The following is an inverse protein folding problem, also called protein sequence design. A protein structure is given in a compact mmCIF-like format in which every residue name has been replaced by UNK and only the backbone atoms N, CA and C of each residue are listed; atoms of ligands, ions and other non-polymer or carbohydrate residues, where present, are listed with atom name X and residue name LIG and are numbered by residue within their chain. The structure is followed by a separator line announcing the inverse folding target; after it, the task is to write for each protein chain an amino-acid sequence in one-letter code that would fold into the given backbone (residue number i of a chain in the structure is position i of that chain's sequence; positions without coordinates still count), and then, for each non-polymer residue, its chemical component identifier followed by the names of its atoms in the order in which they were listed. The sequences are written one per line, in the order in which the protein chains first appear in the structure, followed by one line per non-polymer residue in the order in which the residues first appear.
data_IF_577997509555
#
_entry.id   IF_577997509555
#
_cell.length_a   1.000
_cell.length_b   1.000
_cell.length_c   1.000
_cell.angle_alpha   90.00
_cell.angle_beta   90.00
_cell.angle_gamma   90.00
#
_symmetry.space_group_name_H-M   'P 1'
#
loop_
_entity.id
_entity.type
_entity.pdbx_description
1 polymer ?
#
# COMPACT_ATOMS: atom_id res chain seq x y z
N UNK A 1 -12.45 -17.10 -12.07
CA UNK A 1 -12.62 -15.21 -11.43
C UNK A 1 -10.77 -14.94 -12.42
N UNK A 2 -11.23 -13.76 -13.33
CA UNK A 2 -9.74 -13.21 -13.59
C UNK A 2 -9.10 -12.23 -12.30
N UNK A 3 -8.78 -12.46 -12.14
CA UNK A 3 -7.84 -11.73 -10.97
C UNK A 3 -8.38 -10.59 -9.68
N UNK A 4 -9.16 -11.22 -9.27
CA UNK A 4 -9.66 -10.33 -7.96
C UNK A 4 -8.75 -9.56 -6.97
N UNK A 5 -8.64 -8.63 -6.93
CA UNK A 5 -7.30 -8.00 -6.32
C UNK A 5 -8.04 -8.18 -4.29
N UNK A 6 -9.11 -7.82 -3.64
CA UNK A 6 -9.69 -8.04 -3.05
C UNK A 6 -11.30 -8.80 -2.68
N UNK A 7 -11.87 -8.20 -3.93
CA UNK A 7 -13.47 -8.24 -4.21
C UNK A 7 -13.67 -8.12 -5.58
N UNK A 8 -14.42 -9.16 -6.12
CA UNK A 8 -15.30 -9.08 -7.59
C UNK A 8 -16.53 -8.21 -7.96
N UNK A 9 -16.94 -7.78 -7.90
CA UNK A 9 -18.95 -7.54 -7.46
C UNK A 9 -19.08 -7.76 -6.34
N UNK A 10 -18.22 -7.64 -4.99
CA UNK A 10 -18.85 -7.66 -3.59
C UNK A 10 -19.96 -8.66 -3.41
N UNK A 11 -20.04 -9.53 -4.04
CA UNK A 11 -21.29 -10.39 -4.89
C UNK A 11 -22.39 -10.02 -4.82
N UNK A 12 -22.32 -8.68 -5.21
CA UNK A 12 -23.82 -8.03 -5.39
C UNK A 12 -24.15 -8.41 -7.01
N UNK A 13 -23.51 -8.73 -7.90
CA UNK A 13 -23.85 -9.13 -9.16
C UNK A 13 -24.64 -10.57 -9.13
N UNK A 14 -23.99 -11.55 -7.89
CA UNK A 14 -24.73 -12.49 -8.03
C UNK A 14 -25.89 -12.69 -7.46
N UNK A 15 -25.92 -11.81 -6.50
CA UNK A 15 -27.35 -11.75 -6.00
C UNK A 15 -28.44 -10.98 -6.77
N UNK A 16 -27.93 -10.25 -7.66
CA UNK A 16 -29.12 -9.38 -8.67
C UNK A 16 -29.51 -10.70 -9.53
N UNK A 17 -28.68 -11.58 -9.80
CA UNK A 17 -28.80 -13.22 -10.91
C UNK A 17 -29.68 -14.21 -10.18
N UNK A 18 -29.61 -13.58 -8.77
CA UNK A 18 -30.59 -14.70 -8.18
C UNK A 18 -32.12 -14.47 -8.24
N UNK A 19 -31.93 -13.07 -8.02
CA UNK A 19 -32.89 -12.13 -7.78
C UNK A 19 -34.11 -12.60 -9.14
N UNK A 20 -33.28 -12.23 -10.30
CA UNK A 20 -33.78 -12.19 -11.14
C UNK A 20 -33.96 -13.26 -11.91
N UNK A 21 -33.27 -14.42 -11.65
CA UNK A 21 -33.85 -16.38 -11.91
C UNK A 21 -34.95 -16.52 -11.08
N UNK A 22 -35.21 -16.07 -9.95
CA UNK A 22 -36.24 -16.43 -8.61
C UNK A 22 -37.28 -16.01 -9.95
N UNK A 23 -37.45 -15.20 -10.55
CA UNK A 23 -39.08 -14.76 -11.51
C UNK A 23 -39.01 -15.49 -12.28
N UNK A 24 -37.93 -15.90 -13.46
CA UNK A 24 -37.44 -16.65 -14.55
C UNK A 24 -37.80 -17.85 -14.31
N UNK A 25 -38.24 -19.00 -14.18
CA UNK A 25 -38.04 -20.89 -13.47
C UNK A 25 -37.68 -21.47 -14.50
N UNK A 26 -36.85 -21.93 -14.62
CA UNK A 26 -36.08 -23.24 -15.70
C UNK A 26 -35.63 -22.32 -16.80
N UNK A 27 -34.96 -20.87 -16.59
CA UNK A 27 -34.25 -20.35 -17.21
C UNK A 27 -32.77 -19.75 -16.34
N UNK A 28 -31.80 -20.17 -17.33
CA UNK A 28 -30.11 -19.55 -17.14
C UNK A 28 -30.44 -18.63 -17.25
N UNK A 29 -29.72 -17.42 -15.72
CA UNK A 29 -29.59 -16.43 -16.00
C UNK A 29 -28.21 -15.71 -15.77
N UNK A 30 -27.55 -14.88 -16.55
CA UNK A 30 -26.32 -14.33 -16.46
C UNK A 30 -26.16 -13.05 -16.45
N UNK A 31 -26.07 -12.30 -15.51
CA UNK A 31 -25.95 -10.65 -15.05
C UNK A 31 -24.35 -10.23 -15.22
N UNK A 32 -23.82 -9.51 -15.99
CA UNK A 32 -22.83 -8.33 -15.72
C UNK A 32 -22.96 -7.09 -15.90
N UNK A 33 -22.01 -6.66 -14.89
CA UNK A 33 -22.07 -5.03 -15.04
C UNK A 33 -21.24 -4.48 -16.31
N UNK A 34 -21.44 -3.56 -16.78
CA UNK A 34 -20.74 -2.29 -17.43
C UNK A 34 -19.59 -1.90 -16.66
N UNK A 35 -18.65 -1.66 -17.19
CA UNK A 35 -17.21 -0.74 -16.33
C UNK A 35 -17.69 0.11 -15.66
N UNK A 36 -18.63 0.65 -16.04
CA UNK A 36 -19.40 2.03 -15.62
C UNK A 36 -20.51 2.29 -14.30
N UNK A 37 -21.02 0.80 -14.31
CA UNK A 37 -21.56 0.50 -12.83
C UNK A 37 -20.41 -0.37 -12.39
N UNK A 38 -19.31 -1.48 -12.28
CA UNK A 38 -18.77 -1.58 -11.44
C UNK A 38 -17.82 -0.45 -11.06
N UNK A 39 -17.38 0.35 -11.56
CA UNK A 39 -16.64 1.63 -10.75
C UNK A 39 -17.62 2.00 -9.64
N UNK A 40 -19.25 2.51 -9.99
CA UNK A 40 -19.96 3.49 -9.58
C UNK A 40 -20.74 2.64 -8.26
N UNK A 41 -20.50 1.43 -8.37
CA UNK A 41 -21.16 0.50 -6.94
C UNK A 41 -20.51 -0.53 -6.25
N UNK A 42 -19.02 -0.82 -7.02
CA UNK A 42 -18.44 -1.78 -6.49
C UNK A 42 -17.86 -0.90 -4.78
N UNK A 43 -17.84 -1.44 -3.92
CA UNK A 43 -17.08 -1.18 -2.71
C UNK A 43 -15.21 -1.04 -2.99
N UNK A 44 -14.71 0.40 -2.17
CA UNK A 44 -13.18 0.89 -2.45
C UNK A 44 -12.59 0.66 -0.85
N UNK A 45 -11.10 0.49 -1.33
CA UNK A 45 -10.67 0.94 0.11
C UNK A 45 -10.72 2.07 0.36
N UNK A 46 -11.29 1.54 1.90
CA UNK A 46 -11.30 3.07 3.15
C UNK A 46 -10.03 3.84 3.09
N UNK A 47 -10.44 5.46 2.66
CA UNK A 47 -9.73 6.58 3.24
C UNK A 47 -9.26 6.31 4.50
N UNK A 48 -7.78 7.28 4.65
CA UNK A 48 -7.31 7.17 6.29
C UNK A 48 -6.38 8.00 6.24
N UNK A 49 -6.39 7.96 7.32
CA UNK A 49 -5.39 9.55 8.26
C UNK A 49 -4.58 8.89 9.25
N UNK A 50 -3.49 9.49 9.12
CA UNK A 50 -2.33 9.02 9.85
C UNK A 50 -1.30 10.40 10.52
N UNK A 51 -1.40 10.17 12.12
CA UNK A 51 -0.79 11.36 12.64
C UNK A 51 0.70 10.49 13.41
N UNK A 52 1.97 10.77 13.13
CA UNK A 52 3.39 10.32 13.39
C UNK A 52 3.69 11.42 14.41
N UNK A 53 4.57 11.09 15.62
CA UNK A 53 5.39 12.07 16.22
C UNK A 53 6.55 10.32 16.93
N UNK A 54 7.59 11.22 16.82
CA UNK A 54 8.74 10.41 17.71
C UNK A 54 9.64 11.39 18.25
N UNK A 55 10.65 10.71 19.16
CA UNK A 55 11.62 12.02 19.85
C UNK A 55 12.97 10.55 19.90
N UNK A 56 13.77 11.13 18.85
CA UNK A 56 15.76 10.92 18.96
C UNK A 56 16.09 11.10 20.55
N UNK A 57 16.90 10.44 20.85
CA UNK A 57 17.65 11.27 21.98
C UNK A 57 18.68 11.80 21.40
N UNK A 58 20.08 11.86 22.14
CA UNK A 58 21.01 12.81 22.09
C UNK A 58 22.21 12.10 21.50
N UNK A 59 21.81 10.49 21.08
CA UNK A 59 22.53 9.55 20.44
C UNK A 59 21.88 9.68 18.90
N UNK A 60 20.81 10.16 18.75
CA UNK A 60 20.28 9.49 17.39
C UNK A 60 19.47 8.24 17.15
N UNK A 61 18.71 7.92 18.84
CA UNK A 61 18.37 6.53 18.80
C UNK A 61 16.75 7.17 19.04
N UNK A 62 15.81 6.13 18.34
CA UNK A 62 14.54 6.12 18.94
C UNK A 62 14.18 5.97 20.25
N UNK A 63 13.56 7.32 20.62
CA UNK A 63 13.01 7.07 22.28
C UNK A 63 11.91 7.21 22.64
N UNK A 64 10.96 7.38 21.71
CA UNK A 64 9.49 7.51 21.79
C UNK A 64 8.98 7.57 20.25
N UNK A 65 7.41 7.15 20.40
CA UNK A 65 6.99 6.74 19.01
C UNK A 65 5.49 7.02 19.59
N UNK A 66 4.72 7.90 19.16
CA UNK A 66 3.03 8.11 19.04
C UNK A 66 3.03 8.25 17.43
N UNK A 67 2.06 7.20 17.15
CA UNK A 67 0.95 7.20 15.93
C UNK A 67 -0.72 6.40 16.09
N UNK A 68 -0.82 7.67 15.64
CA UNK A 68 -2.63 8.01 15.79
C UNK A 68 -3.31 7.31 14.00
N UNK A 69 -3.83 6.78 13.95
CA UNK A 69 -4.67 6.52 12.94
C UNK A 69 -6.62 6.58 13.35
N UNK A 70 -7.18 6.55 11.64
CA UNK A 70 -8.21 7.11 11.77
C UNK A 70 -8.84 6.20 10.28
N UNK A 71 -9.74 5.38 10.46
CA UNK A 71 -9.97 4.12 9.41
C UNK A 71 -11.29 4.02 9.37
N UNK A 72 -12.05 3.44 8.41
CA UNK A 72 -13.00 2.78 8.43
C UNK A 72 -12.71 1.06 8.68
N UNK A 73 -13.40 0.61 8.71
CA UNK A 73 -13.64 -1.14 8.25
C UNK A 73 -13.13 -1.40 6.75
N UNK A 74 -11.97 -2.15 7.12
CA UNK A 74 -11.17 -2.93 5.53
C UNK A 74 -12.04 -4.00 4.98
N UNK A 75 -13.19 -4.31 6.16
CA UNK A 75 -13.88 -5.88 5.65
C UNK A 75 -15.18 -5.50 5.94
N UNK A 76 -16.71 -5.27 4.60
CA UNK A 76 -18.19 -5.22 4.53
C UNK A 76 -18.25 -6.82 3.81
N UNK A 77 -17.28 -8.02 3.61
CA UNK A 77 -17.70 -9.27 3.54
C UNK A 77 -18.94 -9.53 3.73
N UNK A 78 -19.84 -10.35 3.18
CA UNK A 78 -21.26 -10.91 3.40
C UNK A 78 -21.14 -11.90 4.88
N UNK A 79 -21.85 -10.36 5.71
CA UNK A 79 -22.25 -11.60 7.21
C UNK A 79 -24.11 -11.48 7.54
N UNK A 80 -24.28 -11.09 6.48
CA UNK A 80 -25.64 -10.89 6.12
C UNK A 80 -26.27 -9.94 5.16
N UNK A 81 -27.78 -10.50 4.49
CA UNK A 81 -28.05 -10.27 3.63
C UNK A 81 -27.86 -8.65 2.78
N UNK A 82 -28.48 -7.79 4.07
CA UNK A 82 -28.14 -6.67 4.06
C UNK A 82 -26.60 -5.84 3.83
N UNK A 83 -25.60 -6.91 3.94
CA UNK A 83 -23.96 -6.56 2.77
C UNK A 83 -24.32 -6.39 1.53
N UNK A 84 -25.26 -6.78 1.10
CA UNK A 84 -25.97 -6.95 -0.32
C UNK A 84 -26.75 -5.80 -0.88
N UNK A 85 -25.77 -4.91 -2.34
CA UNK A 85 -26.80 -3.63 -2.29
C UNK A 85 -28.33 -3.86 -2.78
N UNK A 86 -28.20 -5.15 -3.42
CA UNK A 86 -29.37 -5.87 -4.24
C UNK A 86 -30.70 -5.64 -3.26
N UNK A 87 -30.16 -6.72 -1.92
CA UNK A 87 -31.06 -6.61 -0.87
C UNK A 87 -31.49 -5.12 -0.19
N UNK A 88 -30.62 -3.92 0.31
CA UNK A 88 -31.07 -3.11 0.50
C UNK A 88 -31.90 -2.43 -0.04
N UNK A 89 -32.10 -2.50 -1.62
CA UNK A 89 -32.76 -1.34 -2.67
C UNK A 89 -34.49 -2.49 -2.78
N UNK A 90 -34.54 -3.37 -2.01
CA UNK A 90 -36.26 -4.08 -2.05
C UNK A 90 -36.54 -3.21 -1.16
N UNK A 91 -38.39 -3.84 -1.23
CA UNK A 91 -39.35 -2.61 -0.80
C UNK A 91 -39.01 -2.77 1.00
N UNK A 92 -38.70 -3.81 0.98
CA UNK A 92 -38.40 -4.42 2.84
C UNK A 92 -37.23 -4.64 2.54
N UNK A 93 -36.57 -3.52 2.56
CA UNK A 93 -35.27 -3.38 2.37
C UNK A 93 -34.74 -4.22 3.80
N UNK A 94 -33.07 -5.13 3.72
CA UNK A 94 -32.37 -5.97 4.94
C UNK A 94 -31.74 -4.95 5.65
N UNK A 95 -31.59 -4.69 6.65
CA UNK A 95 -30.26 -3.83 7.74
C UNK A 95 -29.01 -4.63 7.49
N UNK A 96 -28.31 -3.42 7.36
CA UNK A 96 -27.09 -3.84 7.24
C UNK A 96 -26.10 -4.48 8.27
N UNK A 97 -25.62 -5.58 8.73
CA UNK A 97 -24.92 -5.68 9.94
C UNK A 97 -23.63 -4.76 10.60
N UNK A 98 -23.61 -4.35 11.46
CA UNK A 98 -22.83 -3.02 11.65
C UNK A 98 -21.28 -3.11 10.94
N UNK A 99 -20.25 -2.73 11.02
CA UNK A 99 -19.07 -2.58 10.61
C UNK A 99 -18.12 -2.66 11.59
N UNK A 100 -17.59 -3.51 11.44
CA UNK A 100 -16.56 -4.01 13.08
C UNK A 100 -15.06 -3.96 12.69
N UNK A 101 -14.28 -3.56 13.23
CA UNK A 101 -12.69 -3.55 13.45
C UNK A 101 -12.26 -5.24 13.30
N UNK A 102 -11.38 -5.55 12.60
CA UNK A 102 -10.64 -7.26 12.44
C UNK A 102 -9.44 -6.69 13.50
N UNK A 103 -9.61 -7.60 14.73
CA UNK A 103 -8.68 -7.91 15.69
C UNK A 103 -6.98 -7.67 14.87
N UNK A 104 -6.06 -7.20 15.58
CA UNK A 104 -4.58 -7.55 15.29
C UNK A 104 -4.41 -8.97 15.93
N UNK A 105 -3.39 -10.27 14.94
CA UNK A 105 -2.38 -9.15 14.46
C UNK A 105 -2.60 -9.06 13.02
N UNK A 106 -3.94 -9.73 12.63
CA UNK A 106 -4.36 -9.72 11.23
C UNK A 106 -4.68 -8.06 11.07
N UNK A 107 -5.37 -7.10 11.64
CA UNK A 107 -5.81 -6.33 11.08
C UNK A 107 -6.54 -5.90 10.01
N UNK A 108 -7.25 -5.04 10.26
CA UNK A 108 -7.88 -4.33 9.13
C UNK A 108 -7.40 -2.87 9.00
N UNK A 109 -7.58 -1.65 9.67
CA UNK A 109 -7.12 -0.37 9.26
C UNK A 109 -6.08 0.00 9.95
N UNK A 110 -5.71 -0.48 11.04
CA UNK A 110 -4.71 -1.19 12.10
C UNK A 110 -3.45 -2.13 11.27
N UNK A 111 -3.43 -2.91 10.68
CA UNK A 111 -2.66 -3.46 10.24
C UNK A 111 -1.56 -2.84 9.51
N UNK A 112 -0.28 -3.60 10.33
CA UNK A 112 0.64 -3.28 10.42
C UNK A 112 1.20 -1.57 10.91
N UNK A 113 0.16 -0.72 11.82
CA UNK A 113 0.12 -0.11 12.59
C UNK A 113 1.51 -0.15 13.64
N UNK A 114 1.99 -0.92 13.97
CA UNK A 114 2.77 -0.90 14.46
C UNK A 114 4.63 -1.14 14.38
N UNK A 115 5.13 -0.22 14.29
CA UNK A 115 6.11 -0.52 13.67
C UNK A 115 7.14 -1.91 14.31
N UNK A 116 8.21 -2.26 13.97
CA UNK A 116 8.96 -3.22 14.07
C UNK A 116 10.07 -3.12 14.38
N UNK A 117 10.23 -1.77 14.61
CA UNK A 117 11.74 -0.89 15.30
C UNK A 117 11.91 -1.20 16.72
N UNK A 118 12.55 -1.45 17.43
CA UNK A 118 12.70 -1.42 19.02
C UNK A 118 12.68 0.13 19.25
N UNK A 119 11.65 0.43 19.73
CA UNK A 119 11.22 2.14 20.90
C UNK A 119 11.12 1.50 22.02
N UNK A 120 11.36 2.47 23.00
CA UNK A 120 11.46 2.14 24.68
C UNK A 120 10.15 2.50 25.19
N UNK A 121 9.54 3.52 24.59
CA UNK A 121 8.17 4.11 24.68
C UNK A 121 7.42 4.31 23.42
N UNK A 122 6.15 3.29 23.07
CA UNK A 122 5.51 3.11 22.10
C UNK A 122 3.99 2.96 22.71
N UNK A 123 3.08 4.11 21.28
CA UNK A 123 1.81 4.23 21.62
C UNK A 123 1.45 4.77 20.51
N UNK A 124 0.49 3.33 19.97
CA UNK A 124 -0.18 3.61 18.79
C UNK A 124 -1.74 3.31 18.84
N UNK A 125 -2.74 3.89 18.56
CA UNK A 125 -4.12 4.07 18.62
C UNK A 125 -4.64 4.15 17.51
N UNK A 126 -5.60 3.75 16.91
CA UNK A 126 -7.08 3.42 16.07
C UNK A 126 -8.26 3.82 16.53
N UNK A 127 -8.23 4.90 16.00
CA UNK A 127 -9.64 5.95 15.53
C UNK A 127 -10.45 5.32 14.95
N UNK A 128 -11.43 4.16 15.25
CA UNK A 128 -12.36 3.47 14.38
C UNK A 128 -13.34 4.28 13.84
N UNK A 129 -13.51 4.56 12.59
CA UNK A 129 -14.83 5.54 12.27
C UNK A 129 -15.43 4.51 11.62
N UNK A 130 -16.77 4.43 11.72
CA UNK A 130 -17.76 3.70 11.56
C UNK A 130 -18.82 3.84 10.03
N UNK A 131 -18.77 4.72 10.42
CA UNK A 131 -19.65 5.52 9.23
C UNK A 131 -18.61 6.13 7.93
N UNK A 132 -18.94 5.94 6.64
CA UNK A 132 -18.44 6.50 5.63
C UNK A 132 -19.22 6.66 4.25
N UNK A 133 -18.97 8.11 3.62
CA UNK A 133 -20.09 8.32 2.53
C UNK A 133 -20.15 7.55 1.34
N UNK A 134 -18.86 6.54 1.61
CA UNK A 134 -18.69 5.39 -0.17
C UNK A 134 -19.01 4.29 0.81
N UNK A 135 -19.40 3.54 0.08
CA UNK A 135 -19.04 1.86 0.64
C UNK A 135 -17.58 1.60 0.15
N UNK A 136 -17.27 0.36 1.29
CA UNK A 136 -15.76 0.28 1.56
C UNK A 136 -15.90 -0.80 2.15
N UNK A 137 -14.71 -1.65 1.18
CA UNK A 137 -14.35 -3.24 1.65
C UNK A 137 -12.72 -3.78 1.59
N UNK A 138 -12.31 -4.58 1.67
CA UNK A 138 -11.39 -4.94 1.26
C UNK A 138 -10.29 -4.77 -0.03
N UNK A 139 -9.43 -4.12 0.55
CA UNK A 139 -8.65 -3.71 -1.27
C UNK A 139 -7.31 -4.69 -0.80
N UNK A 140 -6.16 -4.90 -1.50
CA UNK A 140 -5.24 -5.85 -1.62
C UNK A 140 -4.02 -4.90 -0.22
N UNK A 141 -4.02 -5.58 0.59
CA UNK A 141 -2.87 -5.30 1.88
C UNK A 141 -3.85 -4.50 2.96
N UNK A 142 -5.13 -4.19 2.63
CA UNK A 142 -6.21 -3.67 3.50
C UNK A 142 -5.14 -1.81 4.07
N UNK A 143 -5.45 -1.87 5.90
CA UNK A 143 -4.67 -0.86 6.18
C UNK A 143 -3.06 -0.89 6.12
N UNK A 144 -2.52 -1.66 5.41
CA UNK A 144 -0.59 -2.18 5.70
C UNK A 144 -0.24 -1.14 4.64
N UNK A 145 -1.11 -0.89 3.70
CA UNK A 145 -0.39 -0.10 2.44
C UNK A 145 -0.38 1.27 3.06
N UNK A 146 -0.99 2.17 3.62
CA UNK A 146 -0.74 2.96 4.57
C UNK A 146 0.00 3.79 5.85
N UNK A 147 -0.20 1.97 5.80
CA UNK A 147 0.65 2.38 7.59
C UNK A 147 2.16 2.09 7.15
N UNK A 148 2.47 1.41 6.52
CA UNK A 148 3.79 1.19 6.45
C UNK A 148 4.19 2.10 5.57
N UNK A 149 3.27 2.93 4.30
CA UNK A 149 3.70 4.11 3.71
C UNK A 149 4.34 5.41 4.80
N UNK A 150 3.22 5.08 5.64
CA UNK A 150 3.26 6.16 6.21
C UNK A 150 5.24 6.37 7.84
N UNK A 151 4.83 4.78 7.81
CA UNK A 151 5.69 4.30 9.00
C UNK A 151 7.29 4.71 8.56
N UNK A 152 7.63 3.88 7.29
CA UNK A 152 8.81 3.90 6.67
C UNK A 152 8.88 5.25 5.94
N UNK A 153 8.03 6.27 5.26
CA UNK A 153 8.63 7.14 5.34
C UNK A 153 8.98 8.20 6.47
N UNK A 154 8.16 7.89 7.59
CA UNK A 154 8.86 8.46 8.85
C UNK A 154 9.91 8.73 9.39
N UNK A 155 10.14 7.09 9.27
CA UNK A 155 11.60 6.57 9.46
C UNK A 155 12.69 7.25 8.97
N UNK A 156 12.42 7.48 7.37
CA UNK A 156 13.77 8.00 6.72
C UNK A 156 13.30 9.80 7.05
N UNK A 157 12.98 9.97 7.17
CA UNK A 157 12.97 12.07 7.97
C UNK A 157 13.78 11.61 9.21
N UNK A 158 13.15 11.02 9.97
CA UNK A 158 14.14 10.05 11.24
C UNK A 158 15.31 10.16 11.18
N UNK A 159 15.84 9.31 10.44
CA UNK A 159 17.02 9.19 9.62
C UNK A 159 18.13 10.15 9.35
N UNK A 160 17.35 11.14 8.56
CA UNK A 160 18.04 12.59 8.61
C UNK A 160 18.10 13.45 9.52
N UNK A 161 17.04 13.02 10.31
CA UNK A 161 17.16 14.40 11.78
C UNK A 161 18.46 14.19 12.43
N UNK A 162 18.69 12.38 12.34
CA UNK A 162 19.78 11.75 13.34
C UNK A 162 20.88 11.81 12.14
N UNK A 163 21.15 12.30 10.93
CA UNK A 163 22.47 12.55 10.16
C UNK A 163 23.04 11.17 9.73
N UNK A 164 21.79 10.29 9.97
CA UNK A 164 22.20 8.59 9.73
C UNK A 164 21.99 8.21 8.01
N UNK A 165 22.48 7.59 7.71
CA UNK A 165 21.94 6.50 6.65
C UNK A 165 20.89 6.07 6.52
N UNK A 166 19.60 5.73 5.75
CA UNK A 166 18.23 5.53 6.40
C UNK A 166 18.12 3.72 6.18
N UNK A 167 19.02 3.03 5.64
CA UNK A 167 19.28 1.75 6.13
C UNK A 167 19.82 1.17 7.18
N UNK A 168 21.29 2.07 7.14
CA UNK A 168 21.80 1.87 8.97
C UNK A 168 20.76 2.09 9.54
N UNK A 169 20.20 3.24 10.00
CA UNK A 169 19.31 3.92 11.02
C UNK A 169 18.10 2.61 10.97
N UNK A 170 17.74 1.94 10.20
CA UNK A 170 17.08 1.05 10.13
C UNK A 170 17.60 -0.60 10.71
N UNK A 171 18.86 -0.78 10.69
CA UNK A 171 19.36 -1.99 11.06
C UNK A 171 19.84 -1.98 12.55
N UNK A 172 20.14 -0.84 12.88
CA UNK A 172 20.26 -0.23 14.46
C UNK A 172 19.36 -0.70 15.06
N UNK A 173 18.26 -0.55 14.33
CA UNK A 173 16.95 -0.47 15.33
C UNK A 173 16.13 -1.51 15.18
N UNK A 174 16.19 -2.39 14.72
CA UNK A 174 15.92 -4.00 14.32
C UNK A 174 16.70 -5.01 15.08
N UNK A 175 15.59 -6.02 15.78
CA UNK A 175 16.49 -6.99 16.31
C UNK A 175 16.23 -8.42 15.28
N UNK A 176 15.66 -8.18 14.48
CA UNK A 176 15.36 -9.98 14.10
C UNK A 176 15.98 -9.93 12.50
N UNK A 177 16.71 -11.21 12.68
CA UNK A 177 17.92 -11.39 11.80
C UNK A 177 17.43 -11.63 10.38
N UNK A 178 15.86 -12.07 10.65
CA UNK A 178 15.59 -12.22 9.15
C UNK A 178 14.80 -10.80 8.38
N UNK A 179 14.41 -10.06 9.13
CA UNK A 179 14.30 -8.76 8.61
C UNK A 179 16.16 -7.74 8.34
N UNK A 180 17.00 -8.34 9.02
CA UNK A 180 18.65 -8.06 8.63
C UNK A 180 18.79 -8.77 7.13
N UNK A 181 18.57 -10.24 7.44
CA UNK A 181 18.57 -10.93 5.77
C UNK A 181 18.10 -10.61 4.71
N UNK A 182 17.16 -9.38 5.04
CA UNK A 182 16.46 -9.25 3.14
C UNK A 182 17.43 -8.05 3.55
N UNK A 183 17.00 -7.25 4.13
CA UNK A 183 17.78 -5.84 4.20
C UNK A 183 19.09 -5.69 3.47
N UNK A 184 20.08 -6.70 4.02
CA UNK A 184 21.45 -6.79 3.31
C UNK A 184 21.39 -7.57 1.77
N UNK A 185 20.45 -8.32 1.57
CA UNK A 185 20.42 -9.07 0.50
C UNK A 185 19.85 -7.42 -0.49
N UNK A 186 18.75 -6.59 -0.49
CA UNK A 186 18.97 -5.57 -0.99
C UNK A 186 19.79 -4.74 -1.23
N UNK A 187 20.12 -4.64 -0.05
CA UNK A 187 21.34 -3.76 0.11
C UNK A 187 22.51 -3.81 -0.86
N UNK A 188 22.81 -5.20 -1.11
CA UNK A 188 24.41 -5.71 -1.97
C UNK A 188 23.42 -6.16 -3.50
N UNK A 189 22.19 -6.46 -3.74
CA UNK A 189 22.41 -6.10 -4.89
C UNK A 189 21.51 -5.17 -5.52
N UNK A 190 21.05 -3.92 -4.69
CA UNK A 190 21.09 -2.77 -5.79
C UNK A 190 22.77 -1.96 -5.26
N UNK A 191 23.28 -2.32 -4.39
CA UNK A 191 24.60 -1.50 -4.81
C UNK A 191 24.41 -0.56 -3.73
N UNK A 192 23.01 -0.32 -2.96
CA UNK A 192 23.01 0.66 -2.02
C UNK A 192 24.38 1.71 -1.57
N UNK A 193 24.29 2.88 -2.02
CA UNK A 193 25.79 4.19 -0.96
C UNK A 193 25.17 4.84 -0.40
N UNK A 194 25.48 4.97 0.49
CA UNK A 194 25.12 6.12 1.22
C UNK A 194 24.83 7.34 0.84
N UNK A 195 23.88 8.24 0.77
CA UNK A 195 23.38 9.02 0.20
C UNK A 195 23.88 10.09 0.36
N UNK A 196 24.30 11.10 -0.70
CA UNK A 196 25.73 12.39 -0.32
C UNK A 196 24.59 13.27 0.01
N UNK A 197 25.47 14.34 0.48
CA UNK A 197 24.56 15.51 0.80
C UNK A 197 24.54 16.33 -0.91
N UNK A 198 22.93 16.56 -1.13
CA UNK A 198 22.40 17.19 -2.29
C UNK A 198 23.53 18.80 -2.26
N UNK A 199 24.45 18.32 -3.47
CA UNK A 199 25.08 19.71 -3.79
C UNK A 199 24.62 20.38 -4.66
N UNK A 200 24.12 21.86 -5.12
CA UNK A 200 23.69 22.60 -5.35
C UNK A 200 23.72 22.06 -7.26
N UNK A 201 23.54 20.75 -7.32
CA UNK A 201 23.62 20.42 -9.03
C UNK A 201 22.42 20.92 -9.66
N UNK A 202 22.80 22.08 -10.89
CA UNK A 202 21.74 22.54 -11.66
C UNK A 202 21.23 21.67 -12.79
N UNK A 203 21.49 20.42 -12.53
CA UNK A 203 20.54 19.06 -13.74
C UNK A 203 19.48 18.97 -13.80
N UNK A 204 18.98 19.60 -15.13
CA UNK A 204 17.83 19.95 -14.94
C UNK A 204 17.18 18.07 -14.46
N UNK A 205 17.79 17.11 -14.63
CA UNK A 205 17.20 15.45 -14.12
C UNK A 205 17.74 15.47 -12.81
N UNK A 206 17.03 15.26 -12.20
CA UNK A 206 17.07 15.32 -9.87
C UNK A 206 17.41 13.22 -9.91
N UNK A 207 18.45 12.73 -9.42
CA UNK A 207 18.04 11.31 -9.25
C UNK A 207 18.24 11.22 -7.88
N UNK A 208 17.39 9.76 -7.42
CA UNK A 208 17.07 9.53 -5.49
C UNK A 208 16.99 8.29 -5.36
N UNK A 209 17.52 7.68 -4.91
CA UNK A 209 17.36 6.66 -4.42
C UNK A 209 16.17 6.43 -2.66
N UNK A 210 16.00 5.33 -3.26
CA UNK A 210 14.92 5.00 -1.50
C UNK A 210 14.83 3.99 -1.56
N UNK A 211 14.86 3.30 0.18
CA UNK A 211 14.71 2.30 1.01
C UNK A 211 13.38 2.00 1.75
N UNK A 212 12.56 0.78 2.16
CA UNK A 212 11.71 0.92 2.89
C UNK A 212 11.52 -1.06 2.64
N UNK A 213 11.52 -1.43 4.20
CA UNK A 213 11.30 -2.78 4.57
C UNK A 213 9.81 -2.44 5.28
N UNK A 214 9.58 -4.23 5.32
CA UNK A 214 8.11 -4.79 6.09
C UNK A 214 8.10 -5.95 6.20
N UNK A 215 7.30 -6.33 7.16
CA UNK A 215 7.02 -7.84 7.49
C UNK A 215 5.22 -7.87 7.11
N UNK A 216 4.82 -8.19 6.66
CA UNK A 216 3.30 -8.58 6.21
C UNK A 216 2.93 -9.04 7.42
N UNK A 217 1.67 -8.38 8.03
CA UNK A 217 0.81 -8.24 9.29
C UNK A 217 2.02 -8.29 10.38
N UNK A 218 3.33 -8.26 10.10
CA UNK A 218 3.97 -8.48 11.08
C UNK A 218 4.01 -9.75 11.51
N UNK A 219 3.43 -10.53 10.88
CA UNK A 219 4.15 -12.05 11.27
C UNK A 219 3.77 -13.22 9.99
N UNK A 220 4.10 -12.37 8.86
CA UNK A 220 4.03 -13.11 7.56
C UNK A 220 5.61 -12.93 6.68
N UNK A 221 5.23 -12.79 5.46
CA UNK A 221 6.72 -12.57 4.74
C UNK A 221 7.39 -11.38 5.16
N UNK A 222 8.78 -11.13 4.92
CA UNK A 222 9.84 -10.02 4.63
C UNK A 222 9.62 -9.64 3.56
N UNK A 223 9.56 -8.35 3.61
CA UNK A 223 10.20 -7.95 1.94
C UNK A 223 11.10 -6.16 2.28
N UNK A 224 12.00 -6.21 1.88
CA UNK A 224 12.80 -5.06 1.62
C UNK A 224 12.54 -4.86 0.42
N UNK A 225 12.55 -3.62 0.00
CA UNK A 225 12.81 -2.61 -1.02
C UNK A 225 13.39 -1.90 -1.47
N UNK A 226 14.52 -1.64 -2.40
CA UNK A 226 15.12 -0.42 -2.76
C UNK A 226 15.08 0.32 -4.39
N UNK A 227 14.44 1.46 -4.51
CA UNK A 227 14.39 1.98 -6.31
C UNK A 227 15.02 2.75 -6.02
N UNK A 228 15.44 3.07 -7.51
CA UNK A 228 16.07 4.00 -8.06
C UNK A 228 15.34 5.13 -9.40
N UNK A 229 14.95 6.33 -8.67
CA UNK A 229 14.13 7.14 -9.61
C UNK A 229 15.15 8.65 -10.46
N UNK A 230 14.37 9.13 -11.29
CA UNK A 230 14.87 10.15 -12.16
C UNK A 230 13.40 10.93 -11.90
N UNK A 231 13.42 12.51 -11.37
CA UNK A 231 12.74 13.06 -11.71
C UNK A 231 13.30 14.08 -12.60
N UNK A 232 12.57 15.02 -13.59
CA UNK A 232 13.06 15.82 -14.49
C UNK A 232 12.16 17.05 -13.99
N UNK A 233 13.18 17.71 -13.65
CA UNK A 233 12.91 19.49 -12.55
C UNK A 233 11.70 20.18 -12.95
N UNK A 234 11.70 20.48 -14.41
CA UNK A 234 11.11 21.14 -15.34
C UNK A 234 9.57 21.16 -15.45
N UNK A 235 9.73 19.55 -15.68
CA UNK A 235 8.35 19.06 -16.13
C UNK A 235 7.55 18.09 -14.64
N UNK A 236 8.28 18.05 -13.93
CA UNK A 236 7.58 17.31 -12.86
C UNK A 236 7.73 15.76 -13.28
N UNK A 237 8.43 15.56 -14.22
CA UNK A 237 8.34 14.21 -15.00
C UNK A 237 9.20 12.62 -13.78
N UNK A 238 8.33 11.55 -13.74
CA UNK A 238 8.93 10.58 -13.23
C UNK A 238 9.06 9.59 -13.67
N UNK A 239 10.75 8.73 -13.62
CA UNK A 239 10.83 7.67 -14.13
C UNK A 239 11.97 6.68 -13.59
N UNK A 240 10.74 5.53 -12.74
CA UNK A 240 11.11 4.83 -12.30
C UNK A 240 12.31 3.76 -12.60
N UNK A 241 13.53 4.01 -12.69
CA UNK A 241 14.76 3.42 -13.67
C UNK A 241 15.10 1.84 -13.31
N UNK A 242 14.95 1.44 -11.49
CA UNK A 242 15.16 0.26 -10.78
C UNK A 242 14.56 0.32 -9.76
N UNK A 243 14.32 -1.34 -9.73
CA UNK A 243 13.42 -1.55 -8.20
C UNK A 243 14.43 -3.17 -8.40
N UNK A 244 14.65 -2.94 -6.74
CA UNK A 244 15.32 -4.80 -6.22
C UNK A 244 14.54 -4.81 -4.94
N UNK A 245 13.82 -6.03 -4.50
CA UNK A 245 13.49 -6.39 -3.69
C UNK A 245 14.11 -7.98 -3.33
N UNK A 246 13.46 -7.79 -1.88
CA UNK A 246 14.54 -9.27 -1.55
C UNK A 246 12.79 -9.68 -0.33
N UNK A 247 12.70 -11.04 -0.45
CA UNK A 247 11.70 -11.21 0.16
C UNK A 247 12.28 -13.00 0.96
N UNK A 248 11.53 -12.86 2.02
CA UNK A 248 11.90 -14.26 3.05
C UNK A 248 10.39 -14.47 3.43
N UNK A 249 9.89 -15.71 2.90
CA UNK A 249 8.33 -16.06 2.70
C UNK A 249 8.76 -17.61 3.13
N UNK A 250 9.65 -17.53 4.47
CA UNK A 250 9.85 -19.15 4.55
C UNK A 250 10.49 -20.30 3.49
N UNK A 251 10.00 -21.45 3.66
CA UNK A 251 10.22 -22.46 3.01
C UNK A 251 9.28 -21.95 1.40
N UNK A 252 9.58 -22.01 0.16
CA UNK A 252 9.01 -21.27 -0.68
C UNK A 252 8.64 -22.72 -1.80
N UNK A 253 6.93 -22.79 -1.69
CA UNK A 253 7.04 -23.77 -2.58
C UNK A 253 7.12 -23.87 -3.91
N UNK A 254 6.47 -22.74 -4.26
CA UNK A 254 6.41 -22.28 -6.30
C UNK A 254 7.57 -20.40 -6.20
N UNK A 255 8.74 -21.16 -6.29
CA UNK A 255 9.52 -19.59 -6.62
C UNK A 255 9.18 -18.69 -7.52
N UNK A 256 8.40 -19.15 -8.63
CA UNK A 256 7.91 -18.52 -10.07
C UNK A 256 6.45 -17.47 -9.34
N UNK A 257 5.54 -18.76 -8.65
CA UNK A 257 4.35 -18.11 -7.96
C UNK A 257 4.51 -17.05 -7.10
N UNK A 258 6.01 -16.65 -6.35
CA UNK A 258 6.20 -15.94 -5.38
C UNK A 258 6.76 -14.70 -5.64
N UNK A 259 7.74 -14.85 -7.09
CA UNK A 259 8.36 -13.61 -7.60
C UNK A 259 6.77 -12.77 -8.40
N UNK A 260 6.27 -13.60 -8.88
CA UNK A 260 5.34 -13.31 -9.65
C UNK A 260 4.14 -12.38 -8.74
N UNK A 261 4.05 -12.43 -7.54
CA UNK A 261 3.18 -11.79 -6.85
C UNK A 261 3.71 -10.86 -6.47
N UNK A 262 5.27 -10.57 -6.08
CA UNK A 262 5.95 -9.60 -5.60
C UNK A 262 6.14 -8.79 -6.76
N UNK A 263 6.82 -8.89 -7.87
CA UNK A 263 6.36 -8.14 -8.83
C UNK A 263 5.46 -7.52 -9.35
N UNK A 264 4.14 -7.76 -9.76
CA UNK A 264 2.48 -7.39 -9.67
C UNK A 264 2.40 -6.72 -8.58
N UNK A 265 3.21 -6.67 -7.20
CA UNK A 265 2.36 -5.67 -5.91
C UNK A 265 2.79 -4.66 -5.85
N UNK A 266 4.37 -5.21 -6.42
CA UNK A 266 5.04 -3.53 -6.54
C UNK A 266 4.73 -2.82 -7.95
N UNK A 267 4.11 -3.19 -8.70
CA UNK A 267 4.00 -2.85 -10.16
C UNK A 267 2.17 -1.88 -9.81
N UNK A 268 1.24 -3.00 -8.96
CA UNK A 268 0.12 -2.09 -8.43
C UNK A 268 0.54 -1.18 -7.38
N UNK A 269 1.15 -1.22 -6.49
CA UNK A 269 1.70 -0.33 -5.21
C UNK A 269 1.94 1.07 -5.82
N UNK A 270 2.65 0.69 -7.15
CA UNK A 270 3.34 1.93 -7.50
C UNK A 270 2.14 2.61 -8.36
N UNK A 271 0.98 2.27 -9.31
CA UNK A 271 -0.15 2.66 -9.51
C UNK A 271 -0.64 3.35 -8.65
N UNK A 272 -1.09 2.75 -7.55
CA UNK A 272 -2.07 3.33 -6.10
C UNK A 272 -0.73 4.86 -5.39
N UNK A 273 0.34 4.69 -5.38
CA UNK A 273 1.51 5.51 -4.78
C UNK A 273 1.51 6.52 -5.73
N UNK A 274 1.35 6.65 -6.69
CA UNK A 274 1.42 7.77 -7.89
C UNK A 274 -0.10 8.56 -8.39
N UNK A 275 -0.58 7.71 -8.64
CA UNK A 275 -2.11 8.01 -9.82
C UNK A 275 -3.11 7.74 -8.54
N UNK A 276 -3.27 6.61 -8.48
CA UNK A 276 -4.58 6.23 -7.92
C UNK A 276 -5.55 6.98 -7.38
N UNK A 277 -6.51 7.70 -7.76
CA UNK A 277 -7.54 8.47 -6.91
C UNK A 277 -9.21 8.11 -7.47
N UNK A 278 -9.69 7.98 -6.15
CA UNK A 278 -11.35 7.59 -6.59
C UNK A 278 -11.94 9.09 -6.37
N UNK A 279 -12.57 9.71 -7.73
CA UNK A 279 -13.00 11.19 -7.46
C UNK A 279 -14.53 10.64 -6.98
N UNK A 280 -15.16 11.44 -6.31
CA UNK A 280 -16.63 12.04 -5.92
C UNK A 280 -17.23 13.03 -5.93
N UNK A 281 -18.45 13.12 -5.94
CA UNK A 281 -18.98 14.66 -5.45
C UNK A 281 -20.78 13.91 -4.41
N UNK A 282 -21.13 14.90 -3.82
CA UNK A 282 -22.39 14.54 -3.22
C UNK A 282 -23.16 13.60 -3.30
N UNK A 283 -23.63 13.58 -4.92
CA UNK A 283 -24.68 12.60 -5.91
C UNK A 283 -23.69 11.15 -5.84
N UNK A 284 -22.81 11.30 -6.75
CA UNK A 284 -22.33 9.79 -7.19
C UNK A 284 -20.60 10.03 -7.24
N UNK A 285 -20.13 8.67 -7.68
CA UNK A 285 -18.65 8.53 -8.00
C UNK A 285 -18.26 8.94 -9.22
N UNK A 286 -17.32 10.16 -9.63
CA UNK A 286 -17.13 10.50 -10.92
C UNK A 286 -16.09 10.08 -11.68
N UNK A 287 -15.00 9.06 -11.21
CA UNK A 287 -14.30 8.00 -11.22
C UNK A 287 -14.89 6.68 -12.19
N UNK A 288 -15.96 6.79 -13.08
CA UNK A 288 -16.77 5.62 -13.66
C UNK A 288 -16.30 4.69 -14.65
N UNK A 289 -14.69 4.71 -14.89
CA UNK A 289 -14.52 4.13 -16.10
C UNK A 289 -13.03 4.66 -15.96
N UNK A 290 -11.98 3.98 -17.48
CA UNK A 290 -10.37 4.17 -17.32
C UNK A 290 -10.09 4.70 -17.82
N UNK A 291 -10.84 5.95 -18.29
CA UNK A 291 -10.41 6.89 -18.99
C UNK A 291 -10.16 8.82 -17.47
N UNK A 292 -11.57 8.14 -16.58
CA UNK A 292 -11.68 9.09 -15.88
C UNK A 292 -10.83 8.64 -14.21
N UNK A 293 -10.44 6.96 -14.48
CA UNK A 293 -10.01 6.71 -12.81
C UNK A 293 -8.15 6.47 -13.34
N UNK A 294 -7.72 7.49 -12.87
CA UNK A 294 -5.87 7.86 -13.07
C UNK A 294 -5.29 6.51 -12.90
N UNK A 295 -4.95 5.73 -13.48
CA UNK A 295 -4.29 4.43 -13.78
C UNK A 295 -2.44 4.52 -14.15
N UNK A 296 -1.60 3.95 -13.69
CA UNK A 296 -0.85 3.59 -14.31
C UNK A 296 -0.40 2.85 -15.59
N UNK A 297 -0.01 3.79 -16.62
CA UNK A 297 0.00 3.65 -18.19
C UNK A 297 1.89 2.41 -18.24
N UNK A 298 1.60 2.19 -19.37
CA UNK A 298 3.17 1.00 -19.78
C UNK A 298 4.12 2.00 -19.64
N UNK A 299 4.12 2.81 -20.25
CA UNK A 299 5.46 4.16 -20.47
C UNK A 299 5.65 4.57 -18.88
N UNK A 300 5.01 4.20 -17.80
CA UNK A 300 5.40 4.96 -16.24
C UNK A 300 5.29 2.82 -15.59
N UNK A 301 5.45 2.37 -15.78
CA UNK A 301 6.17 1.27 -14.98
C UNK A 301 7.41 1.15 -14.86
N UNK A 302 7.96 0.76 -13.85
CA UNK A 302 9.44 0.54 -13.72
C UNK A 302 10.39 -0.14 -15.03
N UNK A 303 11.36 0.26 -15.34
CA UNK A 303 12.47 -0.05 -16.65
C UNK A 303 13.10 -1.43 -16.30
N UNK A 304 13.00 -1.77 -14.66
CA UNK A 304 13.86 -2.95 -14.40
C UNK A 304 13.25 -3.05 -12.94
N UNK A 305 13.08 -4.26 -12.83
CA UNK A 305 12.29 -4.99 -11.22
C UNK A 305 12.74 -6.37 -10.97
N UNK A 306 13.85 -6.51 -10.16
CA UNK A 306 14.49 -7.37 -9.66
C UNK A 306 14.34 -8.02 -8.41
N UNK A 307 13.90 -9.32 -8.21
CA UNK A 307 13.61 -9.95 -6.77
C UNK A 307 13.96 -11.09 -6.52
N UNK A 308 14.87 -10.99 -5.58
CA UNK A 308 15.43 -11.49 -4.39
C UNK A 308 14.40 -12.41 -3.89
N UNK A 309 15.22 -13.82 -4.44
CA UNK A 309 14.15 -14.54 -3.02
C UNK A 309 14.60 -15.52 -2.56
N UNK A 310 14.73 -15.38 -0.85
CA UNK A 310 15.67 -16.09 0.02
C UNK A 310 14.85 -17.02 0.75
N UNK A 311 15.19 -18.19 -0.06
CA UNK A 311 14.55 -19.83 0.56
C UNK A 311 15.51 -20.22 1.93
N UNK A 312 13.57 -20.68 2.45
CA UNK A 312 14.47 -21.31 3.74
C UNK A 312 13.47 -22.62 4.32
N UNK A 313 14.45 -23.67 3.40
CA UNK A 313 13.91 -24.83 3.52
C UNK A 313 13.91 -25.43 5.46
N UNK A 314 12.18 -26.26 5.49
CA UNK A 314 12.16 -26.18 6.87
C UNK A 314 11.76 -25.29 7.52
N UNK A 315 11.37 -23.93 7.17
CA UNK A 315 10.68 -23.17 7.93
C UNK A 315 9.28 -23.17 7.24
N UNK A 316 8.37 -22.73 8.20
CA UNK A 316 6.45 -22.51 8.05
C UNK A 316 6.63 -21.52 6.59
N UNK A 317 5.36 -21.88 6.05
CA UNK A 317 4.91 -21.47 4.64
C UNK A 317 4.53 -20.25 5.52
N UNK A 318 5.12 -19.09 5.05
CA UNK A 318 4.29 -17.94 5.15
C UNK A 318 3.46 -17.21 3.42
N UNK A 319 2.56 -16.42 4.10
CA UNK A 319 1.93 -15.64 3.16
C UNK A 319 2.37 -14.18 2.52
N UNK A 320 2.74 -14.62 1.35
CA UNK A 320 3.36 -13.36 0.05
C UNK A 320 2.47 -12.52 -0.72
N UNK A 321 1.01 -13.08 0.06
CA UNK A 321 0.20 -12.20 -1.30
C UNK A 321 0.27 -10.65 -1.37
N UNK A 322 0.42 -10.07 0.01
CA UNK A 322 0.28 -8.51 -0.13
C UNK A 322 1.56 -7.93 0.19
N UNK A 323 2.73 -8.31 0.77
CA UNK A 323 3.97 -7.92 1.06
C UNK A 323 3.97 -6.73 0.67
N UNK A 324 3.96 -6.55 -0.29
CA UNK A 324 4.76 -5.92 -1.73
C UNK A 324 3.99 -3.85 -1.45
N UNK A 325 2.80 -3.88 -1.22
CA UNK A 325 2.32 -3.11 -1.61
C UNK A 325 2.32 -1.76 0.08
N UNK A 326 3.07 -1.65 1.13
CA UNK A 326 4.02 -0.96 2.38
C UNK A 326 5.19 -0.69 1.79
N UNK A 327 5.98 -1.48 1.65
CA UNK A 327 7.49 -1.26 1.30
C UNK A 327 7.76 -0.30 -0.11
N UNK A 328 7.26 -0.62 -0.99
CA UNK A 328 7.54 -0.39 -2.46
C UNK A 328 6.71 0.95 -2.41
N UNK A 329 5.50 1.20 -1.54
CA UNK A 329 5.19 2.74 -1.64
C UNK A 329 6.10 3.63 -0.87
N UNK A 330 6.46 3.23 0.18
CA UNK A 330 7.67 3.81 0.82
C UNK A 330 8.84 4.42 0.58
N UNK A 331 9.59 3.20 -0.28
CA UNK A 331 10.80 2.91 -1.01
C UNK A 331 10.42 4.28 -2.40
N UNK A 332 9.58 4.14 -2.87
CA UNK A 332 9.47 5.50 -4.10
C UNK A 332 9.13 6.50 -3.66
N UNK A 333 9.09 6.96 -2.49
CA UNK A 333 8.38 8.09 -2.05
C UNK A 333 9.68 8.58 -1.42
N UNK A 334 10.39 7.63 -0.45
CA UNK A 334 11.43 7.89 -0.39
C UNK A 334 12.30 8.40 -1.34
N UNK A 335 12.46 7.82 -3.01
CA UNK A 335 13.51 8.18 -3.47
C UNK A 335 13.06 9.57 -3.94
N UNK A 336 11.79 9.59 -4.07
CA UNK A 336 11.40 10.82 -4.67
C UNK A 336 11.51 12.12 -3.74
N UNK A 337 11.50 11.90 -2.57
CA UNK A 337 12.08 13.12 -1.52
C UNK A 337 13.90 13.24 -1.69
N UNK A 338 14.28 12.07 -1.61
CA UNK A 338 15.66 11.87 -2.21
C UNK A 338 16.23 13.22 -3.22
N UNK A 339 15.36 12.12 -4.50
CA UNK A 339 15.38 13.35 -5.64
C UNK A 339 15.10 14.72 -5.84
N UNK A 340 14.52 15.15 -5.07
CA UNK A 340 13.78 16.39 -5.13
C UNK A 340 13.59 17.40 -4.03
N UNK A 341 14.43 16.30 -2.75
CA UNK A 341 13.85 17.28 -1.61
C UNK A 341 12.76 17.67 -0.75
N UNK A 342 11.86 17.43 -1.40
CA UNK A 342 10.42 17.60 -1.31
C UNK A 342 9.73 16.37 -0.69
N UNK A 343 9.40 16.50 0.50
CA UNK A 343 8.36 15.01 1.24
C UNK A 343 6.80 15.80 1.08
N UNK A 344 6.51 14.83 0.04
CA UNK A 344 4.95 14.53 -0.44
C UNK A 344 4.61 13.24 1.09
N UNK A 345 3.15 13.95 1.47
CA UNK A 345 2.69 12.82 2.55
C UNK A 345 1.70 12.55 2.28
N UNK A 346 0.61 12.93 1.37
CA UNK A 346 -0.96 12.57 0.76
C UNK A 346 -0.51 11.67 -0.31
N UNK A 347 -1.19 10.71 -0.06
CA UNK A 347 -1.24 9.81 -1.43
C UNK A 347 -2.43 10.56 -2.50
N UNK A 348 -2.42 10.15 -3.92
CA UNK A 348 -1.40 9.62 -4.47
C UNK A 348 -0.70 10.66 -4.44
N UNK A 349 0.89 10.56 -5.09
CA UNK A 349 1.69 11.55 -5.16
C UNK A 349 2.07 12.38 -6.35
N UNK A 350 1.42 11.65 -7.50
CA UNK A 350 1.32 13.01 -8.69
C UNK A 350 -0.10 12.34 -8.63
N UNK A 351 -1.42 12.99 -8.02
CA UNK A 351 -2.40 13.21 -7.91
C UNK A 351 -2.93 14.83 -8.03
N UNK A 352 -4.05 15.24 -7.90
CA UNK A 352 -4.08 17.00 -8.48
C UNK A 352 -3.37 17.96 -7.45
N UNK A 353 -3.18 17.35 -6.59
CA UNK A 353 -1.86 18.47 -5.03
C UNK A 353 -0.56 18.29 -5.59
N UNK A 354 -0.01 16.93 -6.08
CA UNK A 354 1.37 16.34 -5.75
C UNK A 354 2.57 16.71 -7.37
N UNK A 355 1.55 16.67 -8.31
CA UNK A 355 1.77 17.01 -9.76
C UNK A 355 2.47 18.74 -9.61
N UNK A 356 2.34 19.39 -9.39
CA UNK A 356 2.83 20.95 -8.60
C UNK A 356 3.99 20.96 -7.89
N UNK A 357 4.07 19.67 -7.25
CA UNK A 357 5.16 20.15 -6.09
C UNK A 357 6.63 19.64 -6.79
N UNK A 358 6.66 18.80 -7.64
CA UNK A 358 7.98 18.34 -8.21
C UNK A 358 8.38 19.46 -9.22
N UNK A 359 7.59 20.54 -9.37
CA UNK A 359 8.28 21.23 -10.14
C UNK A 359 9.24 22.37 -9.99
N UNK A 360 9.30 21.97 -8.47
CA UNK A 360 9.50 23.48 -7.19
C UNK A 360 11.12 22.95 -7.31
#
# INVERSE_FOLDING_TARGET
MKGPVASAGADDVAADAALVARELPGRPVRVQLMREQEHMWEPFGPAMTVEANATLDSAGTLADWRYELWSNTHNNRIENAGRLLPAQLLAQPFTPAPPKPIPMPEGGGDRNSIPLYRVPSLHVQHHFVPTMPIRVSAMRSLGAHMNVFAIESFIDELARAAHADPVAFRLEHLDDPRAHGVISAVVDQFGWRARSARTGDSSPRSHGTGFAFAQYKNLMAYLAVAMDVTVMRDTGELSIERVVAAVDCGQIVNPDGVRNQIEGGILQTTSWTLYEETHFDPQRITSYDWSTYPIMRFSSVPKRVDVLLIDRPGLPFLGVGEAAQGPAAAALANAIDDATGVRIRDLPLLGTKGKNVLKA
#
